data_IF_833798630921
#
_entry.id   IF_833798630921
#
_cell.length_a   1.000
_cell.length_b   1.000
_cell.length_c   1.000
_cell.angle_alpha   90.00
_cell.angle_beta   90.00
_cell.angle_gamma   90.00
#
_symmetry.space_group_name_H-M   'P 1'
#
loop_
_entity.id
_entity.type
_entity.pdbx_description
1 polymer ?
#
# COMPACT_ATOMS: atom_id res chain seq x y z
N UNK A 1 -6.21 -3.35 15.53
CA UNK A 1 -6.85 -3.06 14.25
C UNK A 1 -6.76 -1.56 13.84
N UNK A 2 -6.02 -1.50 12.36
CA UNK A 2 -6.00 -0.09 12.07
C UNK A 2 -6.70 0.03 11.04
N UNK A 3 -7.03 1.64 10.84
CA UNK A 3 -7.56 2.00 9.53
C UNK A 3 -6.47 2.76 8.70
N UNK A 4 -5.69 2.95 7.36
CA UNK A 4 -5.12 3.40 6.52
C UNK A 4 -6.20 3.98 5.27
N UNK A 5 -6.16 5.22 4.78
CA UNK A 5 -6.18 5.10 3.45
C UNK A 5 -5.39 4.71 2.45
N UNK A 6 -5.79 4.57 1.28
CA UNK A 6 -4.65 3.62 -0.02
C UNK A 6 -3.96 4.78 -0.57
N UNK A 7 -4.33 6.13 -0.25
CA UNK A 7 -3.08 7.30 -0.39
C UNK A 7 -1.85 7.05 1.12
N UNK A 8 -2.16 6.69 2.54
CA UNK A 8 -0.89 5.85 3.37
C UNK A 8 -0.67 5.01 3.09
N UNK A 9 -0.93 4.34 2.32
CA UNK A 9 -0.30 2.77 1.43
C UNK A 9 0.09 3.15 0.78
N UNK A 10 0.63 4.38 0.24
CA UNK A 10 1.10 4.54 -1.40
C UNK A 10 0.63 4.37 -2.82
N UNK A 11 -1.04 4.42 -2.46
CA UNK A 11 -2.00 4.54 -3.61
C UNK A 11 -2.65 6.08 -3.97
N UNK A 12 -3.44 6.08 -5.01
CA UNK A 12 -4.12 7.18 -5.58
C UNK A 12 -4.94 7.57 -4.94
N UNK A 13 -5.81 6.90 -4.00
CA UNK A 13 -6.98 7.11 -3.36
C UNK A 13 -7.28 7.58 -2.03
N UNK A 14 -8.11 8.23 -1.71
CA UNK A 14 -8.47 7.66 -0.32
C UNK A 14 -9.60 6.72 0.48
N UNK A 15 -9.77 5.72 0.03
CA UNK A 15 -10.59 4.09 -0.20
C UNK A 15 -10.01 4.08 1.36
N UNK A 16 -10.80 3.32 2.67
CA UNK A 16 -10.21 3.65 3.62
C UNK A 16 -9.96 1.78 3.93
N UNK A 17 -8.92 1.18 4.57
CA UNK A 17 -8.38 -0.30 4.12
C UNK A 17 -8.23 -0.27 5.51
N UNK A 18 -8.40 -1.84 5.96
CA UNK A 18 -8.57 -2.34 7.42
C UNK A 18 -7.37 -3.33 7.34
N UNK A 19 -6.82 -3.72 9.06
CA UNK A 19 -5.81 -4.53 8.94
C UNK A 19 -5.38 -4.39 10.36
N UNK A 20 -5.28 -6.04 10.70
CA UNK A 20 -4.67 -5.96 12.30
C UNK A 20 -3.11 -6.26 12.09
N UNK A 21 -2.39 -6.57 11.05
CA UNK A 21 -1.08 -6.69 11.26
C UNK A 21 -0.78 -5.53 9.51
N UNK A 22 0.64 -5.69 9.88
CA UNK A 22 1.23 -4.69 8.35
C UNK A 22 0.93 -5.64 7.50
N UNK A 23 1.27 -7.04 7.15
CA UNK A 23 0.86 -8.20 5.47
C UNK A 23 -0.36 -7.93 5.51
N UNK A 24 -1.43 -8.37 6.73
CA UNK A 24 -2.82 -8.01 6.34
C UNK A 24 -3.24 -6.43 5.81
N UNK A 25 -2.62 -5.45 6.01
CA UNK A 25 -2.60 -4.08 5.63
C UNK A 25 -2.18 -3.96 4.30
N UNK A 26 -1.28 -4.55 3.56
CA UNK A 26 -0.68 -4.28 2.58
C UNK A 26 -1.71 -5.69 1.58
N UNK A 27 -1.80 -6.81 2.10
CA UNK A 27 -2.32 -7.94 1.44
C UNK A 27 -3.76 -6.92 0.89
N UNK A 28 -4.49 -6.67 1.85
CA UNK A 28 -5.91 -5.55 1.42
C UNK A 28 -6.20 -4.34 0.88
N UNK A 29 -4.56 -3.58 0.83
CA UNK A 29 -3.99 -2.76 -0.23
C UNK A 29 -4.08 -3.40 -1.83
N UNK A 30 -3.58 -4.22 -1.65
CA UNK A 30 -3.01 -4.93 -2.80
C UNK A 30 -4.41 -5.38 -3.57
N UNK A 31 -5.23 -5.94 -2.63
CA UNK A 31 -6.61 -6.56 -2.85
C UNK A 31 -7.64 -5.12 -3.84
N UNK A 32 -7.42 -4.35 -2.96
CA UNK A 32 -8.50 -2.75 -3.22
C UNK A 32 -7.49 -2.33 -4.62
N UNK A 33 -6.46 -2.34 -5.00
CA UNK A 33 -5.79 -2.27 -6.42
C UNK A 33 -6.07 -2.78 -7.35
N UNK A 34 -5.66 -4.39 -7.23
CA UNK A 34 -6.64 -5.29 -7.99
C UNK A 34 -7.59 -5.27 -8.64
N UNK A 35 -8.62 -4.50 -7.13
CA UNK A 35 -10.36 -4.73 -7.86
C UNK A 35 -10.46 -2.96 -8.84
N UNK A 36 -9.94 -2.14 -8.38
CA UNK A 36 -9.79 -0.96 -9.43
C UNK A 36 -9.26 -1.33 -10.29
N UNK A 37 -8.07 -2.09 -11.01
CA UNK A 37 -7.96 -2.09 -12.10
C UNK A 37 -8.57 -3.63 -12.79
N UNK A 38 -9.55 -4.46 -12.25
CA UNK A 38 -10.70 -4.86 -12.74
C UNK A 38 -12.02 -4.47 -13.55
N UNK A 39 -11.89 -2.95 -12.88
CA UNK A 39 -12.91 -2.21 -13.31
C UNK A 39 -12.26 -1.04 -14.34
N UNK A 40 -11.02 -1.06 -14.71
CA UNK A 40 -10.54 -0.16 -16.07
C UNK A 40 -10.31 1.17 -15.02
N UNK A 41 -10.07 1.26 -14.05
CA UNK A 41 -9.58 2.83 -13.27
C UNK A 41 -8.33 2.84 -14.02
N UNK A 42 -7.73 3.57 -14.59
CA UNK A 42 -6.70 3.87 -14.88
C UNK A 42 -5.69 4.52 -14.46
N UNK A 43 -6.52 5.09 -13.41
CA UNK A 43 -5.84 6.31 -11.71
C UNK A 43 -5.04 4.62 -10.90
N UNK A 44 -5.79 3.90 -11.10
CA UNK A 44 -4.84 2.61 -9.94
C UNK A 44 -3.90 2.06 -10.71
N UNK A 45 -4.54 1.73 -12.43
CA UNK A 45 -3.55 1.11 -13.31
C UNK A 45 -2.26 1.97 -13.29
N UNK A 46 -2.41 3.11 -13.60
CA UNK A 46 -0.75 4.18 -13.51
C UNK A 46 -0.24 4.25 -12.12
N UNK A 47 -0.77 4.30 -11.37
CA UNK A 47 -0.02 4.10 -9.90
C UNK A 47 0.84 2.36 -9.82
N UNK A 48 0.09 1.74 -10.53
CA UNK A 48 0.48 0.21 -9.73
C UNK A 48 1.60 0.12 -11.28
N UNK A 49 2.02 0.40 -12.04
CA UNK A 49 2.83 0.46 -12.92
C UNK A 49 4.31 1.11 -12.88
N UNK A 50 3.80 2.81 -12.42
CA UNK A 50 4.59 3.34 -11.46
C UNK A 50 5.07 3.00 -10.34
N UNK A 51 4.53 2.28 -9.30
CA UNK A 51 5.22 1.59 -7.98
C UNK A 51 6.15 0.26 -8.15
N UNK A 52 5.52 -0.37 -9.72
CA UNK A 52 6.24 -1.28 -9.61
C UNK A 52 7.64 -0.95 -10.78
N UNK A 53 7.77 -0.04 -11.27
CA UNK A 53 8.75 0.19 -11.92
C UNK A 53 9.42 1.08 -11.04
N UNK A 54 9.42 2.07 -9.99
CA UNK A 54 10.32 2.47 -8.85
C UNK A 54 10.72 1.08 -8.19
N UNK A 55 9.74 -0.17 -8.26
CA UNK A 55 10.64 -1.18 -6.92
C UNK A 55 11.62 -1.51 -7.75
N UNK A 56 11.65 -1.41 -8.94
CA UNK A 56 12.66 -2.47 -10.29
C UNK A 56 13.49 -1.83 -10.14
N UNK A 57 13.82 -0.39 -9.91
CA UNK A 57 14.90 0.35 -9.95
C UNK A 57 15.43 0.41 -8.68
N UNK A 58 14.77 0.31 -7.39
CA UNK A 58 15.16 0.46 -6.33
C UNK A 58 16.93 -0.93 -6.20
N UNK A 59 17.62 -0.56 -5.50
CA UNK A 59 18.88 -2.10 -4.94
C UNK A 59 17.75 -2.42 -3.90
N UNK A 60 18.28 -3.91 -3.49
CA UNK A 60 17.90 -4.50 -2.78
C UNK A 60 17.78 -3.78 -1.23
N UNK A 61 18.82 -3.22 -0.95
CA UNK A 61 18.71 -2.66 0.39
C UNK A 61 17.70 -1.85 0.15
N UNK A 62 17.11 -0.75 -0.98
CA UNK A 62 16.36 0.52 -0.79
C UNK A 62 15.05 -0.31 -0.58
N UNK A 63 15.01 -1.60 -1.47
CA UNK A 63 13.40 -2.58 -1.36
C UNK A 63 13.64 -2.83 -0.26
N UNK A 64 14.14 -3.33 0.85
CA UNK A 64 14.71 -3.62 2.46
C UNK A 64 14.21 -2.63 3.28
N UNK A 65 14.78 -1.49 3.39
CA UNK A 65 14.23 -0.08 4.10
C UNK A 65 12.96 0.10 3.87
N UNK A 66 12.41 0.37 2.51
CA UNK A 66 11.23 0.59 2.00
C UNK A 66 9.60 -0.66 3.37
N UNK A 67 10.18 -1.75 3.13
CA UNK A 67 9.32 -2.27 3.47
C UNK A 67 9.23 -2.44 5.19
N UNK A 68 10.93 -1.81 5.68
CA UNK A 68 10.89 -1.44 7.29
C UNK A 68 10.24 -0.34 7.31
N UNK A 69 10.43 0.72 6.91
CA UNK A 69 9.49 1.76 7.18
C UNK A 69 8.25 2.12 6.88
N UNK A 70 7.48 1.14 6.17
CA UNK A 70 6.15 0.41 5.86
C UNK A 70 5.83 -0.09 7.16
N UNK A 71 6.54 -1.27 7.90
CA UNK A 71 6.53 -2.11 9.35
C UNK A 71 6.70 -0.77 10.19
N UNK A 72 7.66 0.00 10.20
CA UNK A 72 7.29 1.31 11.54
C UNK A 72 6.22 2.23 10.93
N UNK A 73 5.81 2.28 10.28
CA UNK A 73 5.23 3.40 9.90
C UNK A 73 3.26 2.90 10.24
N UNK A 74 3.15 1.63 10.07
CA UNK A 74 2.14 1.15 10.50
C UNK A 74 1.93 0.22 12.18
N UNK A 75 3.38 0.21 12.18
CA UNK A 75 3.22 0.03 14.20
C UNK A 75 3.03 1.51 14.91
N UNK A 76 3.60 2.42 14.17
CA UNK A 76 3.26 3.57 14.86
C UNK A 76 1.81 4.34 14.13
N UNK A 77 1.14 3.77 13.99
CA UNK A 77 -0.47 4.50 13.36
C UNK A 77 -0.97 3.95 14.54
N UNK A 78 -1.84 4.90 15.06
CA UNK A 78 -3.43 4.50 15.91
C UNK A 78 -4.19 3.51 15.60
N UNK A 79 -4.37 2.07 16.50
CA UNK A 79 -5.21 1.44 16.47
C UNK A 79 -6.87 2.31 16.51
N UNK A 80 -7.88 1.57 15.61
CA UNK A 80 -9.39 1.99 15.45
C UNK A 80 -9.27 1.78 17.06
N UNK A 81 -10.38 2.79 17.86
CA UNK A 81 -11.13 2.51 19.18
C UNK A 81 -12.42 1.96 18.77
#
# INVERSE_FOLDING_TARGET
>A
MKTMTCKQLYGPCDALIHGATAEEMMENSQKHAMEMVAKGDNVHIDALEAMKKQYMNMTPEAQKQWMEKFQKDFAAWPDDK
#
